data_IF_811694970990
#
_entry.id   IF_811694970990
#
_cell.length_a   1.000
_cell.length_b   1.000
_cell.length_c   1.000
_cell.angle_alpha   90.00
_cell.angle_beta   90.00
_cell.angle_gamma   90.00
#
_symmetry.space_group_name_H-M   'P 1'
#
loop_
_entity.id
_entity.type
_entity.pdbx_description
1 polymer ?
#
# COMPACT_ATOMS: atom_id res chain seq x y z
N UNK A 1 6.92 -0.22 31.70
CA UNK A 1 6.31 -1.90 31.45
C UNK A 1 7.25 -2.47 30.79
N UNK A 2 7.67 -3.96 30.82
CA UNK A 2 8.93 -4.65 30.52
C UNK A 2 8.62 -4.18 28.67
N UNK A 3 7.03 -4.29 28.08
CA UNK A 3 6.82 -4.24 26.53
C UNK A 3 6.39 -2.87 26.86
N UNK A 4 6.69 -2.14 26.58
CA UNK A 4 6.46 -0.79 26.35
C UNK A 4 6.41 -0.61 25.05
N UNK A 5 6.97 -1.65 23.75
CA UNK A 5 6.92 -0.98 22.48
C UNK A 5 7.37 -2.89 21.80
N UNK A 6 6.20 -3.23 20.48
CA UNK A 6 6.47 -4.65 19.92
C UNK A 6 7.58 -5.01 19.14
N UNK A 7 7.96 -5.87 18.88
CA UNK A 7 9.11 -6.44 18.54
C UNK A 7 8.48 -6.27 16.61
N UNK A 8 10.06 -5.86 15.51
CA UNK A 8 9.12 -5.75 14.41
C UNK A 8 8.81 -7.16 13.99
N UNK A 9 9.24 -8.28 14.44
CA UNK A 9 8.83 -9.44 14.13
C UNK A 9 7.30 -10.01 14.43
N UNK A 10 7.00 -9.54 15.59
CA UNK A 10 5.61 -9.14 15.97
C UNK A 10 4.55 -8.30 15.16
N UNK A 11 5.11 -6.83 15.12
CA UNK A 11 4.10 -6.11 13.94
C UNK A 11 4.02 -6.93 12.49
N UNK A 12 5.37 -6.88 12.39
CA UNK A 12 5.28 -7.95 10.91
C UNK A 12 4.46 -8.88 10.91
N UNK A 13 3.91 -9.99 11.35
CA UNK A 13 3.36 -11.09 11.69
C UNK A 13 2.18 -10.78 11.56
N UNK A 14 1.74 -9.74 12.05
CA UNK A 14 0.38 -10.17 13.02
C UNK A 14 -0.14 -8.51 11.43
N UNK A 15 0.49 -7.70 11.53
CA UNK A 15 -0.21 -6.99 10.17
C UNK A 15 -0.13 -7.77 9.10
N UNK A 16 0.58 -9.04 8.59
CA UNK A 16 0.78 -9.29 7.39
C UNK A 16 -0.10 -10.55 7.52
N UNK A 17 -0.96 -11.05 8.66
CA UNK A 17 -2.21 -11.74 8.66
C UNK A 17 -3.32 -11.37 8.41
N UNK A 18 -3.39 -9.93 8.89
CA UNK A 18 -4.47 -8.85 8.78
C UNK A 18 -4.54 -8.86 7.32
N UNK A 19 -3.84 -7.52 6.81
CA UNK A 19 -3.54 -8.03 5.22
C UNK A 19 -3.99 -8.84 4.14
N UNK A 20 -3.38 -9.86 4.76
CA UNK A 20 -3.74 -11.53 3.70
C UNK A 20 -4.85 -11.47 3.55
N UNK A 21 -5.69 -11.27 4.75
CA UNK A 21 -7.71 -11.70 4.98
C UNK A 21 -8.29 -10.15 3.91
N UNK A 22 -7.45 -9.15 4.34
CA UNK A 22 -8.12 -8.46 3.78
C UNK A 22 -7.86 -8.72 1.67
N UNK A 23 -6.55 -9.11 1.50
CA UNK A 23 -6.98 -9.45 -0.23
C UNK A 23 -7.55 -10.10 -0.39
N UNK A 24 -7.53 -11.32 -0.04
CA UNK A 24 -8.03 -12.35 -0.17
C UNK A 24 -10.03 -12.06 -0.31
N UNK A 25 -10.35 -10.99 0.73
CA UNK A 25 -11.98 -10.61 0.80
C UNK A 25 -11.86 -9.89 -0.65
N UNK A 26 -10.93 -8.95 -0.80
CA UNK A 26 -11.28 -8.04 -2.14
C UNK A 26 -10.87 -8.86 -3.28
N UNK A 27 -10.51 -9.84 -3.73
CA UNK A 27 -10.47 -10.96 -4.65
C UNK A 27 -11.69 -11.71 -4.82
N UNK A 28 -12.41 -12.64 -3.40
CA UNK A 28 -13.60 -13.02 -3.45
C UNK A 28 -14.64 -12.12 -4.15
N UNK A 29 -14.60 -10.87 -3.68
CA UNK A 29 -15.55 -9.82 -4.13
C UNK A 29 -15.76 -9.60 -5.73
N UNK A 30 -14.42 -9.34 -6.04
CA UNK A 30 -14.47 -9.57 -7.73
C UNK A 30 -14.66 -10.52 -8.54
N UNK A 31 -14.82 -11.74 -8.00
CA UNK A 31 -15.39 -13.12 -8.85
C UNK A 31 -16.76 -13.40 -8.78
N UNK A 32 -17.97 -12.49 -8.13
CA UNK A 32 -19.43 -12.58 -8.56
C UNK A 32 -20.34 -12.37 -9.98
N UNK A 33 -19.62 -13.40 -10.84
CA UNK A 33 -20.71 -13.66 -11.39
C UNK A 33 -21.51 -15.02 -11.65
N UNK A 34 -22.61 -14.67 -10.42
CA UNK A 34 -23.75 -15.64 -11.15
C UNK A 34 -25.07 -14.61 -11.90
N UNK A 35 -24.96 -15.58 -12.68
CA UNK A 35 -26.29 -15.70 -13.67
C UNK A 35 -26.73 -14.34 -14.31
N UNK A 36 -25.65 -13.13 -14.96
CA UNK A 36 -26.34 -12.29 -15.83
C UNK A 36 -25.73 -11.92 -16.68
N UNK A 37 -26.35 -12.18 -17.98
CA UNK A 37 -26.12 -11.01 -19.17
C UNK A 37 -26.02 -9.32 -19.27
N UNK A 38 -24.98 -8.92 -18.81
CA UNK A 38 -24.70 -8.04 -18.65
C UNK A 38 -22.92 -8.30 -17.94
N UNK A 39 -22.10 -8.00 -18.70
CA UNK A 39 -21.03 -8.27 -18.49
C UNK A 39 -20.20 -6.93 -18.08
N UNK A 40 -20.29 -6.69 -16.95
CA UNK A 40 -19.42 -5.76 -16.31
C UNK A 40 -18.23 -6.16 -15.85
N UNK A 41 -17.18 -5.58 -16.80
CA UNK A 41 -15.92 -5.93 -16.79
C UNK A 41 -15.41 -5.21 -15.08
N UNK A 42 -15.65 -6.08 -13.95
CA UNK A 42 -14.57 -5.79 -13.24
C UNK A 42 -13.13 -5.70 -12.84
N UNK A 43 -12.43 -5.04 -13.38
CA UNK A 43 -11.27 -5.66 -13.60
C UNK A 43 -10.83 -6.12 -12.23
N UNK A 44 -9.98 -6.55 -12.28
CA UNK A 44 -9.60 -7.57 -10.97
C UNK A 44 -8.66 -6.64 -9.80
N UNK A 45 -8.05 -5.76 -10.14
CA UNK A 45 -7.55 -4.69 -10.05
C UNK A 45 -8.16 -3.38 -8.87
N UNK A 46 -9.61 -3.85 -9.49
CA UNK A 46 -10.58 -2.35 -9.05
C UNK A 46 -10.79 -2.76 -7.86
N UNK A 47 -10.99 -3.70 -6.90
CA UNK A 47 -11.37 -3.63 -5.83
C UNK A 47 -10.25 -3.69 -4.60
N UNK A 48 -9.11 -3.14 -4.76
CA UNK A 48 -8.48 -2.82 -3.95
C UNK A 48 -7.80 -1.29 -3.86
N UNK A 49 -7.70 -0.46 -3.21
CA UNK A 49 -7.03 0.85 -3.11
C UNK A 49 -6.06 0.61 -1.86
N UNK A 50 -4.72 1.22 -2.19
CA UNK A 50 -4.10 1.24 -0.93
C UNK A 50 -3.41 2.89 -0.39
N UNK A 51 -3.29 3.09 0.38
CA UNK A 51 -3.27 4.93 0.64
C UNK A 51 -1.92 4.59 1.60
N UNK A 52 -0.40 4.75 0.98
CA UNK A 52 0.78 4.92 1.55
C UNK A 52 1.10 6.89 1.80
N UNK A 53 0.70 6.92 2.88
CA UNK A 53 0.99 8.24 3.91
C UNK A 53 1.98 8.61 4.91
N UNK A 54 3.06 8.91 4.13
CA UNK A 54 4.08 9.39 4.72
C UNK A 54 4.44 10.77 5.53
N UNK A 55 4.61 10.51 6.47
CA UNK A 55 4.97 12.02 7.43
C UNK A 55 6.54 12.43 7.14
N UNK A 56 7.10 13.92 6.69
CA UNK A 56 7.91 14.21 6.09
C UNK A 56 8.14 15.44 7.06
N UNK A 57 7.77 15.71 7.75
CA UNK A 57 7.66 16.84 8.82
C UNK A 57 9.25 16.42 9.85
N UNK A 58 9.90 18.09 10.00
CA UNK A 58 10.83 17.70 10.77
C UNK A 58 11.22 16.85 12.12
N UNK A 59 9.94 16.19 12.67
CA UNK A 59 9.47 15.77 14.20
C UNK A 59 11.05 14.20 13.72
N UNK A 60 10.23 13.99 12.75
CA UNK A 60 10.64 12.28 12.01
C UNK A 60 12.18 12.52 11.90
N UNK A 61 12.68 13.30 11.27
CA UNK A 61 14.23 13.22 10.90
C UNK A 61 14.00 12.30 9.48
N UNK A 62 15.45 12.43 9.33
CA UNK A 62 16.08 12.35 7.35
C UNK A 62 15.91 10.86 7.68
N UNK A 63 16.39 9.91 8.80
CA UNK A 63 16.72 8.75 8.97
C UNK A 63 15.90 8.05 9.47
N UNK A 64 14.75 8.26 10.18
CA UNK A 64 13.85 7.71 10.34
C UNK A 64 12.43 7.83 8.86
N UNK A 65 12.96 8.65 8.48
CA UNK A 65 11.91 9.23 6.88
C UNK A 65 12.47 8.16 5.68
N UNK A 66 14.15 8.08 5.70
CA UNK A 66 14.24 7.06 5.00
C UNK A 66 13.99 5.28 4.87
N UNK A 67 14.14 4.80 6.25
CA UNK A 67 13.50 3.54 6.55
C UNK A 67 11.77 3.38 6.82
N UNK A 68 11.43 4.16 7.09
CA UNK A 68 9.56 4.13 6.88
C UNK A 68 9.50 3.99 5.18
N UNK A 69 10.20 4.89 4.44
CA UNK A 69 9.86 4.89 2.95
C UNK A 69 10.61 3.69 2.78
N UNK A 70 11.53 3.29 2.80
CA UNK A 70 12.26 1.35 2.86
C UNK A 70 10.94 0.44 3.36
N UNK A 71 11.08 0.67 4.47
CA UNK A 71 9.28 -0.64 4.96
C UNK A 71 8.50 -0.09 3.92
N UNK A 72 8.11 1.11 3.69
CA UNK A 72 6.84 0.85 2.42
C UNK A 72 7.27 0.27 1.24
N UNK A 73 8.65 0.36 0.58
CA UNK A 73 8.94 -0.17 -0.50
C UNK A 73 9.00 -1.95 -0.49
N UNK A 74 8.93 -2.38 0.53
CA UNK A 74 9.21 -3.70 1.44
C UNK A 74 7.72 -4.40 1.08
N UNK A 75 6.51 -3.49 1.39
CA UNK A 75 5.10 -3.90 2.07
C UNK A 75 4.56 -3.90 0.04
N UNK A 76 4.97 -3.17 -0.54
CA UNK A 76 4.48 -3.15 -2.06
C UNK A 76 4.74 -4.36 -2.59
N UNK A 77 6.58 -4.64 -2.96
CA UNK A 77 6.97 -5.91 -2.52
C UNK A 77 5.84 -6.90 -2.43
N UNK A 78 5.64 -6.99 -1.03
CA UNK A 78 4.79 -8.16 -0.26
C UNK A 78 3.43 -8.14 -0.90
N UNK A 79 2.75 -7.60 -0.80
CA UNK A 79 1.65 -7.02 -1.38
C UNK A 79 1.61 -7.50 -3.17
N UNK A 80 2.47 -7.51 -3.59
CA UNK A 80 2.53 -7.73 -5.00
C UNK A 80 3.04 -9.53 -4.88
N UNK A 81 3.28 -9.76 -4.03
CA UNK A 81 3.71 -11.34 -4.00
C UNK A 81 2.86 -11.72 -3.93
N UNK A 82 1.17 -11.68 -3.33
CA UNK A 82 -0.08 -12.35 -3.61
C UNK A 82 -0.50 -12.51 -4.09
N UNK A 83 0.19 -11.79 -5.21
CA UNK A 83 -0.92 -11.99 -7.06
C UNK A 83 -1.82 -10.33 -6.74
N UNK A 84 -2.01 -9.83 -5.81
CA UNK A 84 -2.97 -8.40 -6.01
C UNK A 84 -2.38 -7.51 -6.58
N UNK A 85 -3.15 -6.73 -7.16
CA UNK A 85 -2.16 -6.01 -7.95
C UNK A 85 -3.73 -4.47 -7.62
N UNK A 86 -3.67 -3.56 -6.63
CA UNK A 86 -4.16 -2.62 -5.74
C UNK A 86 -3.42 -1.64 -6.75
N UNK A 87 -4.74 -0.29 -6.51
CA UNK A 87 -4.11 0.84 -6.82
C UNK A 87 -3.94 1.74 -5.93
N UNK A 88 -2.52 1.95 -5.92
CA UNK A 88 -1.70 2.89 -4.72
C UNK A 88 -2.12 4.00 -5.07
N UNK A 89 -1.99 5.03 -3.77
CA UNK A 89 -1.96 6.39 -3.54
C UNK A 89 -0.78 6.73 -3.17
N UNK A 90 -0.34 7.79 -3.05
CA UNK A 90 0.73 8.52 -1.97
C UNK A 90 0.67 9.74 -1.90
N UNK A 91 0.76 9.85 -0.68
CA UNK A 91 0.75 11.28 0.00
C UNK A 91 2.08 11.64 0.97
N UNK A 92 2.99 12.55 0.70
CA UNK A 92 4.35 12.95 1.83
C UNK A 92 2.88 13.82 2.70
N UNK A 93 3.60 14.62 4.13
CA UNK A 93 2.90 15.65 4.56
C UNK A 93 3.73 16.17 5.68
N UNK A 94 3.59 17.57 5.75
CA UNK A 94 4.43 18.35 6.87
C UNK A 94 3.73 19.11 7.40
N UNK A 95 3.95 20.54 6.94
CA UNK A 95 3.21 21.76 7.06
C UNK A 95 1.99 21.70 6.26
N UNK A 96 2.21 20.84 4.83
CA UNK A 96 1.39 20.61 3.98
C UNK A 96 1.10 19.41 3.45
N UNK A 97 -0.13 19.04 2.99
CA UNK A 97 -0.18 17.44 2.74
C UNK A 97 0.43 17.66 0.69
N UNK A 98 1.12 16.41 -0.12
CA UNK A 98 1.34 16.74 -1.10
C UNK A 98 0.91 15.25 -1.53
N UNK A 99 0.16 15.50 -2.21
CA UNK A 99 -0.15 14.08 -3.33
C UNK A 99 1.63 13.83 -4.16
N UNK A 100 1.52 12.57 -3.95
CA UNK A 100 3.10 12.35 -5.41
C UNK A 100 2.16 11.15 -6.07
N UNK A 101 0.78 10.80 -5.98
CA UNK A 101 0.60 9.68 -6.86
C UNK A 101 -1.06 9.42 -6.37
N UNK A 102 -1.67 9.44 -7.68
CA UNK A 102 -3.46 9.44 -7.26
C UNK A 102 -3.71 7.85 -7.89
N UNK A 103 -4.36 6.91 -6.97
CA UNK A 103 -4.95 5.97 -7.31
C UNK A 103 -5.66 5.45 -8.57
N UNK A 104 -6.32 6.62 -8.99
CA UNK A 104 -6.90 6.78 -10.30
C UNK A 104 -5.83 6.98 -11.14
N UNK A 105 -4.49 7.25 -11.57
CA UNK A 105 -3.96 7.31 -12.37
C UNK A 105 -3.40 5.90 -13.19
N UNK A 106 -3.11 5.81 -14.10
CA UNK A 106 -2.95 4.32 -14.88
C UNK A 106 -2.08 3.36 -14.29
N UNK A 107 -0.55 3.46 -14.03
CA UNK A 107 -0.09 3.42 -13.51
C UNK A 107 0.19 3.42 -11.98
N UNK A 108 -0.72 3.53 -11.50
CA UNK A 108 -1.25 3.19 -9.78
C UNK A 108 -1.54 1.61 -9.52
N UNK A 109 -1.26 0.57 -10.58
CA UNK A 109 -1.45 -0.74 -10.37
C UNK A 109 -0.21 -1.09 -10.55
N UNK A 110 0.92 -0.59 -10.79
CA UNK A 110 2.36 -1.05 -11.37
C UNK A 110 3.34 -1.03 -10.21
N UNK A 111 3.26 -1.77 -9.71
CA UNK A 111 3.96 -2.37 -8.72
C UNK A 111 5.61 -1.38 -8.43
N UNK A 112 6.19 -1.37 -9.72
CA UNK A 112 7.56 -1.31 -10.02
C UNK A 112 7.94 0.34 -10.20
N UNK A 113 6.91 0.87 -11.04
CA UNK A 113 6.42 2.15 -11.09
C UNK A 113 6.08 2.89 -9.56
N UNK A 114 5.36 2.18 -8.55
CA UNK A 114 5.11 2.81 -7.27
C UNK A 114 6.50 2.48 -6.43
N UNK A 115 7.21 1.44 -6.59
CA UNK A 115 8.84 1.86 -6.04
C UNK A 115 9.23 3.10 -6.75
N UNK A 116 9.76 2.99 -7.79
CA UNK A 116 10.65 4.05 -7.99
C UNK A 116 10.07 5.45 -7.64
N UNK A 117 8.79 5.54 -7.70
CA UNK A 117 8.06 6.73 -6.97
C UNK A 117 8.70 6.69 -5.37
N UNK A 118 8.53 5.72 -4.49
CA UNK A 118 8.84 5.84 -3.07
C UNK A 118 10.54 6.18 -3.13
N UNK A 119 11.02 5.37 -3.93
CA UNK A 119 12.65 5.54 -3.88
C UNK A 119 13.13 7.00 -4.14
N UNK A 120 12.54 7.52 -5.45
CA UNK A 120 12.11 8.79 -5.58
C UNK A 120 12.27 10.39 -4.37
N UNK A 121 11.71 9.80 -3.18
CA UNK A 121 11.30 10.76 -2.24
C UNK A 121 12.23 11.12 -1.40
N UNK A 122 12.21 12.52 -1.13
CA UNK A 122 13.29 13.28 -0.30
C UNK A 122 12.49 13.43 0.73
N UNK A 123 13.52 13.59 1.77
CA UNK A 123 13.21 14.38 3.06
C UNK A 123 13.30 15.81 3.31
#
# INVERSE_FOLDING_TARGET
DPNSFDTPEDVARAFLASLTQTVEAAEANGTHDATSKRRIRLDPGAALNVFLVLDASRSVGRHDFEDARGALGELVEKIASYGATPHYGIVTFGTAARVVLSPSEPRAADAGWVQELLQGLTF
#
